data_IF_734123922667
#
_entry.id   IF_734123922667
#
_cell.length_a   1.000
_cell.length_b   1.000
_cell.length_c   1.000
_cell.angle_alpha   90.00
_cell.angle_beta   90.00
_cell.angle_gamma   90.00
#
_symmetry.space_group_name_H-M   'P 1'
#
loop_
_entity.id
_entity.type
_entity.pdbx_description
1 polymer ?
#
# COMPACT_ATOMS: atom_id res chain seq x y z
N UNK A 1 23.32 6.31 9.92
CA UNK A 1 22.55 5.75 8.34
C UNK A 1 21.13 5.59 8.96
N UNK A 2 20.65 6.56 9.10
CA UNK A 2 18.58 5.96 9.32
C UNK A 2 18.63 5.45 8.06
N UNK A 3 17.97 4.06 7.87
CA UNK A 3 17.28 3.66 6.80
C UNK A 3 15.87 4.36 6.93
N UNK A 4 15.72 5.50 5.64
CA UNK A 4 14.08 5.83 5.84
C UNK A 4 12.99 4.62 4.92
N UNK A 5 12.81 4.02 5.74
CA UNK A 5 12.27 3.07 5.12
C UNK A 5 10.27 3.43 5.73
N UNK A 6 9.42 3.59 5.10
CA UNK A 6 8.69 3.95 5.50
C UNK A 6 7.37 2.37 5.20
N UNK A 7 6.69 1.76 6.21
CA UNK A 7 6.06 0.71 6.49
C UNK A 7 4.50 1.42 6.27
N UNK A 8 3.55 0.90 5.23
CA UNK A 8 2.63 0.82 4.66
C UNK A 8 1.47 0.00 4.92
N UNK A 9 0.54 0.12 5.14
CA UNK A 9 -0.26 -1.46 5.58
C UNK A 9 -0.95 -1.35 4.16
N UNK A 10 -1.59 -2.74 3.69
CA UNK A 10 -2.35 -2.99 2.72
C UNK A 10 -3.44 -4.23 3.29
N UNK A 11 -4.67 -4.12 2.18
CA UNK A 11 -5.34 -5.53 2.55
C UNK A 11 -5.09 -6.21 0.92
N UNK A 12 -4.98 -7.71 1.11
CA UNK A 12 -4.83 -7.83 -0.14
C UNK A 12 -6.69 -7.82 -0.57
N UNK A 13 -6.95 -7.95 -1.83
CA UNK A 13 -8.30 -7.45 -2.52
C UNK A 13 -8.54 -9.23 -2.58
N UNK A 14 -7.92 -10.67 -2.87
CA UNK A 14 -8.56 -11.91 -3.47
C UNK A 14 -8.66 -12.74 -1.87
N UNK A 15 -7.73 -12.11 -0.87
CA UNK A 15 -7.73 -13.10 0.30
C UNK A 15 -8.62 -12.25 1.33
N UNK A 16 -8.54 -10.86 0.97
CA UNK A 16 -8.77 -9.64 2.67
C UNK A 16 -7.82 -9.93 3.46
N UNK A 17 -6.71 -10.48 4.05
CA UNK A 17 -5.66 -10.76 4.41
C UNK A 17 -5.07 -9.35 4.67
N UNK A 18 -4.69 -9.18 5.74
CA UNK A 18 -3.65 -7.52 5.89
C UNK A 18 -2.12 -7.71 5.28
N UNK A 19 -1.65 -7.04 4.77
CA UNK A 19 -0.26 -7.41 4.43
C UNK A 19 0.28 -5.78 4.94
N UNK A 20 1.92 -5.35 5.30
CA UNK A 20 2.60 -4.44 4.77
C UNK A 20 3.38 -4.49 3.61
N UNK A 21 3.67 -2.98 3.06
CA UNK A 21 4.61 -3.16 1.93
C UNK A 21 5.63 -2.00 2.91
N UNK A 22 6.75 -2.21 2.61
CA UNK A 22 7.55 -1.27 2.70
C UNK A 22 8.26 -0.55 1.21
N UNK A 23 8.29 0.84 1.64
CA UNK A 23 9.38 1.59 0.84
C UNK A 23 9.76 2.28 1.01
N UNK A 24 11.05 2.59 0.69
CA UNK A 24 12.30 3.38 0.81
C UNK A 24 12.12 4.60 -0.29
N UNK A 25 13.18 5.74 -0.10
CA UNK A 25 12.99 6.77 -0.73
C UNK A 25 14.31 6.47 -1.33
N UNK A 26 14.11 6.77 -2.67
CA UNK A 26 15.59 6.80 -3.56
C UNK A 26 16.24 8.33 -3.73
N UNK A 27 15.65 9.04 -3.15
CA UNK A 27 16.10 10.73 -3.96
C UNK A 27 15.42 11.20 -4.35
N UNK A 28 14.23 10.40 -5.22
CA UNK A 28 12.83 11.20 -6.29
C UNK A 28 11.60 11.39 -5.73
N UNK A 29 11.08 9.49 -5.23
CA UNK A 29 10.42 8.95 -5.03
C UNK A 29 10.54 7.46 -3.90
N UNK A 30 9.47 7.72 -3.15
CA UNK A 30 8.64 6.11 -2.56
C UNK A 30 8.91 5.09 -3.40
N UNK A 31 9.95 3.96 -3.18
CA UNK A 31 9.93 2.79 -4.26
C UNK A 31 9.61 1.48 -3.67
N UNK A 32 8.29 1.04 -3.45
CA UNK A 32 7.83 -0.56 -2.77
C UNK A 32 9.21 -1.18 -3.07
N UNK A 33 9.45 -1.83 -1.93
CA UNK A 33 10.74 -3.26 -2.24
C UNK A 33 10.54 -4.07 -1.49
N UNK A 34 9.33 -3.95 -1.00
CA UNK A 34 9.49 -5.46 -0.05
C UNK A 34 7.37 -5.72 0.19
N UNK A 35 7.08 -6.92 0.61
CA UNK A 35 5.92 -7.10 1.09
C UNK A 35 5.89 -7.68 1.95
N UNK A 36 5.26 -7.93 3.32
CA UNK A 36 5.41 -8.93 4.46
C UNK A 36 3.80 -9.50 4.55
N UNK A 37 3.50 -10.51 4.95
CA UNK A 37 2.13 -11.13 5.25
C UNK A 37 2.04 -10.92 6.47
N UNK A 38 1.44 -10.58 7.32
CA UNK A 38 0.63 -9.92 8.23
C UNK A 38 -0.43 -11.40 9.01
N UNK A 39 -0.52 -11.80 10.07
CA UNK A 39 -1.32 -12.06 10.27
C UNK A 39 -3.09 -11.53 11.06
N UNK A 40 -3.94 -12.82 10.38
CA UNK A 40 -5.16 -11.67 10.79
C UNK A 40 -5.18 -11.45 12.53
N UNK A 41 -5.58 -9.86 12.57
CA UNK A 41 -5.99 -9.26 13.89
C UNK A 41 -4.06 -9.07 14.50
N UNK A 42 -2.97 -9.15 13.52
CA UNK A 42 -2.24 -7.87 13.71
C UNK A 42 -2.81 -6.65 13.76
N UNK A 43 -1.82 -5.96 14.87
CA UNK A 43 -1.87 -4.41 14.58
C UNK A 43 -0.36 -3.81 13.36
N UNK A 44 -1.61 -3.55 12.42
CA UNK A 44 -0.61 -3.32 11.35
C UNK A 44 -0.86 -1.52 11.64
N UNK A 45 0.02 -0.99 10.89
CA UNK A 45 0.11 0.56 10.78
C UNK A 45 -1.30 1.14 10.44
N UNK A 46 -1.97 1.91 10.73
CA UNK A 46 -3.45 2.49 10.65
C UNK A 46 -3.24 3.53 9.96
N UNK A 47 -3.47 3.31 8.58
CA UNK A 47 -3.68 4.05 7.33
C UNK A 47 -4.40 5.35 8.22
N UNK A 48 -4.86 5.74 9.10
CA UNK A 48 -5.70 7.55 9.65
C UNK A 48 -4.74 7.60 10.66
N UNK A 49 -3.99 8.05 10.83
CA UNK A 49 -2.72 8.84 12.24
C UNK A 49 -2.29 10.30 11.81
N UNK A 50 -1.66 10.66 12.01
CA UNK A 50 -1.42 12.10 12.18
C UNK A 50 0.24 12.24 11.32
N UNK A 51 0.28 11.42 10.73
CA UNK A 51 1.39 11.42 9.90
C UNK A 51 1.08 11.11 8.49
N UNK A 52 1.36 11.67 7.54
CA UNK A 52 1.12 11.65 6.02
C UNK A 52 2.30 12.26 5.68
N UNK A 53 2.99 11.07 4.96
CA UNK A 53 4.01 11.60 4.32
C UNK A 53 4.25 11.75 2.47
N UNK A 54 3.88 12.94 2.32
CA UNK A 54 3.67 13.27 1.22
C UNK A 54 4.93 13.16 -0.20
N UNK A 55 4.38 12.94 -1.54
CA UNK A 55 5.15 12.40 -2.09
C UNK A 55 5.01 11.52 -3.04
N UNK A 56 6.09 11.43 -4.46
CA UNK A 56 5.21 10.00 -5.15
C UNK A 56 5.84 8.52 -4.71
N UNK A 57 5.07 7.89 -4.76
CA UNK A 57 5.15 6.14 -5.11
C UNK A 57 4.60 5.81 -5.82
N UNK A 58 6.26 4.76 -6.24
CA UNK A 58 6.30 4.12 -7.50
C UNK A 58 6.12 2.35 -6.91
N UNK A 59 6.37 1.55 -7.88
CA UNK A 59 6.97 -0.02 -7.76
C UNK A 59 7.97 -0.10 -8.02
N UNK A 60 9.27 -0.57 -7.26
CA UNK A 60 10.43 -0.71 -7.54
C UNK A 60 10.89 -2.63 -8.00
N UNK A 61 12.09 -2.29 -8.77
CA UNK A 61 11.82 -3.84 -9.45
C UNK A 61 12.33 -4.92 -8.44
N UNK A 62 12.47 -4.69 -7.34
CA UNK A 62 12.37 -5.62 -6.22
C UNK A 62 10.88 -5.83 -5.59
N UNK A 63 10.17 -5.65 -5.38
CA UNK A 63 8.86 -5.28 -5.31
C UNK A 63 7.96 -6.72 -5.64
N UNK A 64 8.30 -7.81 -5.30
CA UNK A 64 7.42 -8.82 -5.36
C UNK A 64 5.81 -9.18 -6.01
N UNK A 65 5.22 -7.96 -6.15
CA UNK A 65 4.12 -8.32 -5.52
C UNK A 65 3.10 -8.26 -4.36
N UNK A 66 2.04 -8.32 -4.27
CA UNK A 66 1.19 -8.73 -3.44
C UNK A 66 1.64 -10.03 -2.86
N UNK A 67 1.76 -10.03 -1.80
CA UNK A 67 2.64 -11.71 -1.17
C UNK A 67 1.56 -12.24 -0.55
N UNK A 68 0.24 -12.17 -1.10
CA UNK A 68 -0.91 -13.16 -1.08
C UNK A 68 -1.43 -13.64 -2.51
N UNK A 69 -1.85 -12.62 -3.63
CA UNK A 69 -2.56 -12.84 -4.79
C UNK A 69 -1.06 -12.98 -6.07
N UNK A 70 -0.14 -11.96 -5.59
CA UNK A 70 0.80 -11.78 -6.51
C UNK A 70 0.51 -10.31 -7.64
N UNK A 71 -0.74 -9.55 -7.46
CA UNK A 71 -1.23 -8.51 -8.06
C UNK A 71 0.08 -7.25 -8.20
N UNK A 72 -0.01 -7.05 -8.87
CA UNK A 72 2.02 -6.23 -9.16
C UNK A 72 1.43 -4.56 -8.48
N UNK A 73 0.56 -4.36 -8.13
CA UNK A 73 0.05 -3.01 -8.18
C UNK A 73 -0.99 -3.13 -6.91
N UNK A 74 -1.04 -1.59 -6.50
CA UNK A 74 -2.08 -0.89 -5.38
C UNK A 74 -2.81 -0.02 -5.82
N UNK A 75 -3.81 -0.21 -4.88
CA UNK A 75 -4.80 1.54 -5.14
C UNK A 75 -5.31 2.13 -3.71
N UNK A 76 -5.69 3.37 -3.35
CA UNK A 76 -5.67 3.65 -2.20
C UNK A 76 -6.84 3.78 -2.50
N UNK A 77 -8.07 3.23 -1.20
CA UNK A 77 -9.37 3.69 -1.49
C UNK A 77 -9.67 5.18 -0.76
N UNK A 78 -10.68 5.69 -2.08
CA UNK A 78 -10.50 7.47 -1.69
C UNK A 78 -11.60 7.52 -0.30
N UNK A 79 -12.33 6.73 0.65
CA UNK A 79 -13.39 6.48 1.22
C UNK A 79 -12.48 6.16 2.80
N UNK A 80 -11.72 4.88 2.58
CA UNK A 80 -11.04 4.95 3.77
C UNK A 80 -9.82 4.65 3.87
N UNK A 81 -8.88 5.44 3.03
CA UNK A 81 -7.80 5.68 2.63
C UNK A 81 -6.72 4.41 2.40
N UNK A 82 -7.60 3.39 2.98
CA UNK A 82 -6.13 2.13 2.96
C UNK A 82 -5.85 1.59 1.86
N UNK A 83 -5.03 0.73 1.90
CA UNK A 83 -4.47 0.40 -0.30
C UNK A 83 -5.33 -1.63 0.14
N UNK A 84 -5.72 -1.60 -0.91
CA UNK A 84 -5.73 -2.90 -1.64
C UNK A 84 -4.72 -3.47 -3.07
N UNK A 85 -4.43 -4.40 -2.88
CA UNK A 85 -3.35 -4.92 -4.15
C UNK A 85 -4.37 -4.67 -5.41
N UNK A 86 -4.25 -4.65 -6.86
CA UNK A 86 -4.96 -4.33 -7.86
C UNK A 86 -4.05 -5.00 -9.34
N UNK A 87 -4.44 -5.99 -9.91
CA UNK A 87 -3.93 -6.55 -10.79
C UNK A 87 -3.68 -6.21 -12.04
N UNK A 88 -4.59 -4.47 -12.08
CA UNK A 88 -5.14 -3.74 -13.46
C UNK A 88 -5.63 -4.44 -14.62
N UNK A 89 -6.42 -5.59 -13.73
CA UNK A 89 -7.20 -6.73 -15.11
C UNK A 89 -8.40 -5.92 -15.32
N UNK A 90 -9.06 -5.46 -14.21
CA UNK A 90 -10.36 -4.39 -13.73
C UNK A 90 -10.34 -3.12 -13.87
N UNK A 91 -11.52 -3.21 -14.73
CA UNK A 91 -10.99 -0.97 -14.15
C UNK A 91 -11.57 -0.40 -13.44
N UNK A 92 -13.10 -1.62 -12.24
CA UNK A 92 -13.19 -1.43 -10.77
C UNK A 92 -12.39 -1.79 -10.07
N UNK A 93 -12.50 -0.76 -9.08
CA UNK A 93 -11.85 -1.52 -8.08
C UNK A 93 -12.57 -1.62 -6.65
N UNK A 94 -12.29 -2.58 -6.06
CA UNK A 94 -13.69 -2.84 -4.94
C UNK A 94 -12.36 -2.68 -3.68
N UNK A 95 -12.46 -1.99 -2.84
CA UNK A 95 -11.73 -2.18 -1.77
C UNK A 95 -12.17 -2.96 -0.93
N UNK A 96 -11.16 -4.13 -0.40
CA UNK A 96 -10.88 -4.99 0.24
C UNK A 96 -11.31 -4.94 2.13
N UNK A 97 -11.20 -3.67 2.17
CA UNK A 97 -11.55 -3.51 3.50
C UNK A 97 -12.74 -2.89 3.88
N UNK A 98 -13.18 -1.35 3.30
CA UNK A 98 -14.53 -0.93 3.84
C UNK A 98 -15.91 -1.17 2.71
N UNK A 99 -15.33 -1.86 1.34
CA UNK A 99 -16.22 -2.23 0.56
C UNK A 99 -16.74 -1.28 -0.32
N UNK A 100 -16.07 -0.16 -0.39
CA UNK A 100 -16.34 0.68 -1.54
C UNK A 100 -15.76 0.54 -2.96
N UNK A 101 -16.26 0.90 -3.99
CA UNK A 101 -16.05 0.11 -5.15
C UNK A 101 -15.77 1.26 -6.21
N UNK A 102 -15.19 1.74 -7.35
CA UNK A 102 -14.84 2.91 -8.15
C UNK A 102 -14.03 2.26 -9.51
N UNK A 103 -13.99 3.38 -10.37
CA UNK A 103 -12.89 3.63 -11.83
C UNK A 103 -11.73 3.88 -10.63
N UNK A 104 -10.50 3.01 -11.27
CA UNK A 104 -9.13 3.38 -10.57
C UNK A 104 -8.55 4.56 -11.52
N UNK A 105 -8.16 5.56 -11.03
CA UNK A 105 -7.92 6.82 -12.12
C UNK A 105 -6.60 7.49 -11.03
N UNK A 106 -5.78 8.24 -11.31
CA UNK A 106 -4.33 8.75 -10.77
C UNK A 106 -2.83 8.67 -9.96
N UNK A 107 -2.70 9.50 -9.51
CA UNK A 107 -1.57 8.62 -9.10
C UNK A 107 -1.72 8.82 -7.10
N UNK A 108 -1.30 8.41 -6.70
CA UNK A 108 -0.82 8.22 -4.92
C UNK A 108 0.19 9.49 -4.63
N UNK A 109 -0.04 10.57 -4.11
CA UNK A 109 1.21 11.07 -3.61
C UNK A 109 1.11 11.88 -2.26
N UNK A 110 0.39 10.75 -1.36
CA UNK A 110 0.32 10.99 0.25
C UNK A 110 0.13 9.49 0.32
N UNK A 111 1.11 9.29 1.04
CA UNK A 111 0.58 8.09 2.45
C UNK A 111 0.78 8.06 3.74
N UNK A 112 -0.18 7.10 4.44
CA UNK A 112 -0.10 7.19 5.95
C UNK A 112 0.53 5.95 6.58
N UNK A 113 1.79 5.74 6.87
CA UNK A 113 2.43 4.48 7.38
C UNK A 113 3.45 5.24 8.68
N UNK A 114 3.88 4.15 8.99
CA UNK A 114 4.86 4.26 10.14
C UNK A 114 6.54 4.20 9.79
N UNK A 115 7.17 5.71 9.37
CA UNK A 115 8.15 5.91 9.23
C UNK A 115 9.19 6.11 10.23
N UNK A 116 10.42 6.25 10.47
CA UNK A 116 11.70 6.92 10.96
C UNK A 116 11.91 8.23 10.33
N UNK A 117 11.13 8.91 11.06
CA UNK A 117 11.71 10.48 10.53
C UNK A 117 12.89 11.05 10.98
#
# INVERSE_FOLDING_TARGET
MTDDALFVSMVCSSTRLPAVIRFRWDGECYVATAGSKQRPGSVVPPQHGNGSINGSFSLGAAYPGCVYCGADNFVRCGRCRELGCHDHSWEVFNCPRCGNSGRVDGTIDSLSGLGSS
#
